data_IF_036639277303
#
_entry.id   IF_036639277303
#
_cell.length_a   1.000
_cell.length_b   1.000
_cell.length_c   1.000
_cell.angle_alpha   90.00
_cell.angle_beta   90.00
_cell.angle_gamma   90.00
#
_symmetry.space_group_name_H-M   'P 1'
#
loop_
_entity.id
_entity.type
_entity.pdbx_description
1 polymer ?
#
# COMPACT_ATOMS: atom_id res chain seq x y z
N UNK A 1 -13.28 11.68 13.72
CA UNK A 1 -14.37 12.58 12.56
C UNK A 1 -13.61 11.78 11.45
N UNK A 2 -14.11 11.03 10.28
CA UNK A 2 -13.56 10.73 9.23
C UNK A 2 -13.23 12.02 8.58
N UNK A 3 -12.21 11.80 7.46
CA UNK A 3 -11.65 12.68 7.00
C UNK A 3 -12.38 13.11 5.53
N UNK A 4 -13.47 12.00 5.22
CA UNK A 4 -13.85 12.54 4.04
C UNK A 4 -15.16 13.34 4.36
N UNK A 5 -15.44 13.35 5.71
CA UNK A 5 -16.73 14.06 6.07
C UNK A 5 -16.15 15.98 5.34
N UNK A 6 -15.04 16.21 5.20
CA UNK A 6 -14.30 17.70 5.14
C UNK A 6 -14.90 17.86 3.44
N UNK A 7 -15.63 16.81 2.92
CA UNK A 7 -15.34 16.85 1.11
C UNK A 7 -17.01 16.99 1.53
N UNK A 8 -17.69 17.52 -0.41
CA UNK A 8 -19.36 17.16 -0.60
C UNK A 8 -19.24 16.30 -1.15
N UNK A 9 -18.25 15.72 -2.09
CA UNK A 9 -18.47 14.94 -2.54
C UNK A 9 -17.17 13.35 -2.27
N UNK A 10 -18.01 12.15 -2.61
CA UNK A 10 -16.72 10.96 -2.42
C UNK A 10 -15.19 10.94 -2.81
N UNK A 11 -14.19 11.01 -1.69
CA UNK A 11 -12.85 11.13 -1.89
C UNK A 11 -12.94 9.27 -2.84
N UNK A 12 -11.47 9.56 -3.65
CA UNK A 12 -10.64 8.74 -3.55
C UNK A 12 -9.82 8.05 -2.70
N UNK A 13 -9.47 7.15 -2.30
CA UNK A 13 -8.19 7.18 -1.16
C UNK A 13 -7.38 6.40 -1.87
N UNK A 14 -6.10 6.65 -2.53
CA UNK A 14 -5.22 5.78 -2.73
C UNK A 14 -4.31 5.65 -1.25
N UNK A 15 -3.75 4.23 -1.42
CA UNK A 15 -2.65 3.71 -0.31
C UNK A 15 -1.30 3.56 -0.99
N UNK A 16 -0.17 4.05 -0.31
CA UNK A 16 1.00 3.42 -0.60
C UNK A 16 0.96 1.89 -0.34
N UNK A 17 0.73 0.60 -0.81
CA UNK A 17 0.58 -0.56 0.06
C UNK A 17 1.80 -1.13 -0.05
N UNK A 18 3.13 -0.46 -0.80
CA UNK A 18 4.24 -1.15 -1.12
C UNK A 18 5.26 -0.43 0.54
N UNK A 19 4.93 0.58 1.33
CA UNK A 19 5.33 1.13 2.19
C UNK A 19 4.69 0.87 3.24
N UNK A 20 3.01 0.13 3.29
CA UNK A 20 2.82 -0.33 4.51
C UNK A 20 3.68 -1.95 4.50
N UNK A 21 3.34 -2.55 3.45
CA UNK A 21 3.86 -4.02 3.42
C UNK A 21 5.90 -4.14 4.01
N UNK A 22 6.08 -3.63 3.76
CA UNK A 22 7.66 -3.54 4.30
C UNK A 22 7.56 -2.93 5.54
N UNK A 23 7.13 -1.94 5.66
CA UNK A 23 7.27 -1.64 7.46
C UNK A 23 6.26 -2.43 8.12
N UNK A 24 5.79 -3.00 7.70
CA UNK A 24 4.78 -4.01 8.63
C UNK A 24 5.87 -5.24 8.74
N UNK A 25 6.48 -5.71 7.78
CA UNK A 25 7.33 -7.20 7.62
C UNK A 25 8.81 -6.72 8.33
N UNK A 26 9.43 -5.33 8.52
CA UNK A 26 10.25 -5.11 9.77
C UNK A 26 10.05 -4.78 10.91
N UNK A 27 8.80 -4.62 11.78
CA UNK A 27 8.48 -4.27 12.58
C UNK A 27 8.29 -5.31 13.70
N UNK A 28 8.14 -6.47 13.29
CA UNK A 28 8.13 -7.55 13.84
C UNK A 28 8.17 -9.19 13.10
N UNK A 29 9.54 -9.18 12.43
CA UNK A 29 10.03 -10.31 11.69
C UNK A 29 9.83 -11.57 12.56
N UNK A 30 9.67 -11.47 13.73
CA UNK A 30 9.18 -12.73 14.61
C UNK A 30 7.79 -13.52 14.51
N UNK A 31 6.64 -12.38 14.14
CA UNK A 31 5.96 -13.13 13.73
C UNK A 31 5.26 -14.19 13.09
N UNK A 32 4.86 -15.08 13.09
CA UNK A 32 4.31 -16.22 13.03
C UNK A 32 3.25 -16.92 12.92
N UNK A 33 2.87 -18.04 12.28
CA UNK A 33 1.84 -18.90 12.39
C UNK A 33 2.57 -19.74 13.56
N UNK A 34 1.69 -21.22 13.70
CA UNK A 34 1.86 -21.91 14.77
C UNK A 34 3.04 -22.99 13.74
N UNK A 35 2.29 -22.84 12.68
CA UNK A 35 3.30 -24.12 11.44
C UNK A 35 4.49 -23.27 10.70
N UNK A 36 4.99 -21.89 11.56
CA UNK A 36 5.90 -21.22 11.23
C UNK A 36 6.04 -20.38 9.94
N UNK A 37 4.47 -20.03 9.32
CA UNK A 37 4.85 -19.41 8.07
C UNK A 37 5.01 -17.88 8.58
N UNK A 38 5.18 -17.05 8.14
CA UNK A 38 5.45 -15.72 8.44
C UNK A 38 4.23 -14.75 8.18
N UNK A 39 3.92 -13.95 9.16
CA UNK A 39 2.63 -13.34 8.92
C UNK A 39 2.72 -11.90 9.39
N UNK A 40 4.23 -11.30 9.45
CA UNK A 40 4.56 -10.21 10.17
C UNK A 40 3.59 -8.71 9.03
N UNK A 41 3.81 -8.82 7.84
CA UNK A 41 3.55 -7.91 6.66
C UNK A 41 1.83 -8.13 6.36
N UNK A 42 1.35 -9.02 6.42
CA UNK A 42 0.04 -9.29 6.39
C UNK A 42 -1.02 -9.22 7.60
N UNK A 43 -0.13 -9.04 9.02
CA UNK A 43 -0.77 -8.69 10.33
C UNK A 43 -1.03 -7.01 10.28
N UNK A 44 -0.33 -6.34 9.53
CA UNK A 44 -0.25 -5.10 9.98
C UNK A 44 -1.19 -4.71 8.72
N UNK A 45 -1.29 -5.15 7.72
CA UNK A 45 -1.91 -4.51 6.19
C UNK A 45 -3.38 -4.97 6.46
N UNK A 46 -3.39 -6.25 7.57
CA UNK A 46 -5.03 -6.14 7.89
C UNK A 46 -5.45 -5.50 8.72
N UNK A 47 -4.81 -5.39 9.75
CA UNK A 47 -5.36 -4.48 10.67
C UNK A 47 -5.21 -2.71 10.38
N UNK A 48 -4.53 -2.24 9.39
CA UNK A 48 -4.73 -1.27 8.80
C UNK A 48 -6.34 -0.87 7.92
N UNK A 49 -6.09 -1.87 7.10
CA UNK A 49 -7.15 -1.67 6.33
C UNK A 49 -8.39 -2.04 6.90
N UNK A 50 -8.43 -2.97 7.74
CA UNK A 50 -9.95 -3.22 8.70
C UNK A 50 -10.35 -1.80 9.58
N UNK A 51 -9.36 -1.17 9.96
CA UNK A 51 -9.35 0.25 10.82
C UNK A 51 -9.62 1.37 9.40
N UNK A 52 -8.92 1.34 8.65
CA UNK A 52 -9.09 2.34 7.39
C UNK A 52 -10.89 2.08 6.59
N UNK A 53 -11.55 0.89 6.77
CA UNK A 53 -12.41 0.67 5.92
C UNK A 53 -13.88 0.27 7.73
N UNK A 54 -13.36 0.54 8.47
CA UNK A 54 -14.24 0.84 9.73
C UNK A 54 -14.38 2.50 10.10
N UNK A 55 -13.57 3.04 10.27
CA UNK A 55 -13.29 3.97 10.38
C UNK A 55 -13.88 5.62 9.11
N UNK A 56 -13.13 5.40 7.86
CA UNK A 56 -14.13 6.10 6.82
C UNK A 56 -14.67 5.42 6.08
N UNK A 57 -15.04 3.96 5.86
CA UNK A 57 -15.87 3.76 5.33
C UNK A 57 -16.35 3.86 3.42
N UNK A 58 -14.71 4.03 2.89
CA UNK A 58 -14.35 4.33 1.79
C UNK A 58 -14.94 3.64 0.65
N UNK A 59 -15.98 4.60 -0.40
CA UNK A 59 -16.29 4.06 -1.51
C UNK A 59 -15.88 3.70 -2.80
N UNK A 60 -14.70 4.53 -2.90
CA UNK A 60 -13.24 4.43 -4.01
C UNK A 60 -12.23 4.28 -2.91
N UNK A 61 -11.59 3.22 -3.49
CA UNK A 61 -10.19 2.41 -3.05
C UNK A 61 -9.24 2.09 -3.67
N UNK A 62 -8.13 2.53 -3.57
CA UNK A 62 -6.90 1.82 -4.59
C UNK A 62 -5.57 1.29 -3.44
N UNK A 63 -5.43 -0.26 -3.11
CA UNK A 63 -4.12 -0.43 -2.99
C UNK A 63 -3.49 -0.76 -3.98
N UNK A 64 -2.04 0.24 -3.98
CA UNK A 64 -1.08 0.32 -5.02
C UNK A 64 0.22 -0.49 -4.44
N UNK A 65 0.50 -1.35 -4.94
CA UNK A 65 1.97 -2.40 -4.75
C UNK A 65 3.14 -2.21 -5.99
N UNK A 66 4.26 -1.81 -5.61
CA UNK A 66 5.42 -2.29 -6.30
C UNK A 66 5.07 -3.50 -7.23
N UNK A 67 5.00 -3.71 -8.66
CA UNK A 67 5.31 -4.60 -9.29
C UNK A 67 6.56 -5.55 -9.29
N UNK A 68 7.02 -6.95 -10.35
CA UNK A 68 8.33 -7.49 -10.03
C UNK A 68 8.95 -7.23 -11.47
N UNK A 69 10.28 -6.68 -10.79
CA UNK A 69 11.23 -6.55 -12.28
C UNK A 69 11.61 -5.41 -11.94
N UNK A 70 12.11 -5.14 -13.09
CA UNK A 70 13.12 -3.68 -13.46
C UNK A 70 12.18 -2.64 -13.66
N UNK A 71 11.52 -1.57 -13.46
CA UNK A 71 10.78 -0.30 -13.64
C UNK A 71 11.59 0.36 -14.48
N UNK A 72 11.13 2.05 -15.15
CA UNK A 72 11.56 2.82 -16.05
C UNK A 72 12.64 3.60 -15.55
N UNK A 73 12.88 3.65 -14.10
CA UNK A 73 13.66 4.28 -13.62
C UNK A 73 15.25 3.45 -13.50
N UNK A 74 15.18 1.79 -13.77
CA UNK A 74 16.32 0.73 -13.91
C UNK A 74 16.34 1.20 -15.16
N UNK A 75 15.75 1.62 -16.17
CA UNK A 75 15.82 1.46 -17.67
C UNK A 75 16.50 2.98 -17.51
N UNK A 76 16.17 3.72 -17.39
CA UNK A 76 17.15 5.29 -17.60
C UNK A 76 18.15 5.24 -16.42
N UNK A 77 18.50 4.63 -15.58
CA UNK A 77 19.51 4.69 -14.75
C UNK A 77 19.63 3.02 -14.02
N UNK A 78 20.44 2.44 -15.02
CA UNK A 78 20.70 1.10 -14.32
C UNK A 78 21.07 0.63 -12.80
N UNK A 79 22.06 1.53 -12.50
CA UNK A 79 22.43 1.75 -11.16
C UNK A 79 21.47 2.10 -10.35
N UNK A 80 20.49 2.27 -10.52
CA UNK A 80 19.13 2.84 -9.68
C UNK A 80 18.76 1.73 -8.94
N UNK A 81 18.85 2.16 -7.59
CA UNK A 81 18.98 1.02 -5.93
C UNK A 81 19.36 -0.66 -6.58
N UNK A 82 20.72 -0.76 -7.13
CA UNK A 82 21.05 -1.44 -8.08
C UNK A 82 22.27 -2.28 -6.51
N UNK A 83 22.07 -1.06 -5.44
CA UNK A 83 22.77 -1.77 -4.08
C UNK A 83 21.63 -2.11 -3.21
N UNK A 84 20.82 -2.45 -3.82
CA UNK A 84 19.71 -2.33 -2.38
C UNK A 84 19.49 -4.15 -2.09
N UNK A 85 19.49 -5.04 -1.30
CA UNK A 85 19.63 -5.85 -1.28
C UNK A 85 18.25 -6.88 -1.58
N UNK A 86 18.19 -7.83 -1.94
CA UNK A 86 16.87 -8.93 -2.59
C UNK A 86 15.74 -8.49 -1.54
N UNK A 87 14.65 -8.39 -1.98
CA UNK A 87 13.46 -9.13 -1.01
C UNK A 87 12.85 -10.17 -0.26
N UNK A 88 13.31 -9.96 0.94
CA UNK A 88 13.66 -10.88 2.00
C UNK A 88 12.75 -12.06 1.50
N UNK A 89 13.13 -13.51 1.27
CA UNK A 89 12.18 -14.67 0.97
C UNK A 89 10.98 -14.81 2.17
N UNK A 90 11.27 -14.79 3.48
CA UNK A 90 9.51 -14.59 4.18
C UNK A 90 8.48 -12.85 3.98
N UNK A 91 8.94 -11.90 2.84
CA UNK A 91 8.19 -11.30 2.83
C UNK A 91 7.38 -11.64 1.44
N UNK A 92 8.50 -12.20 0.99
CA UNK A 92 7.73 -12.84 -0.74
C UNK A 92 6.78 -13.44 -0.51
N UNK A 93 6.81 -14.49 0.64
CA UNK A 93 5.68 -16.01 0.67
C UNK A 93 4.36 -14.72 1.43
N UNK A 94 4.72 -13.28 1.71
CA UNK A 94 3.50 -12.73 2.62
C UNK A 94 2.41 -12.45 1.36
N UNK A 95 3.38 -12.06 0.04
CA UNK A 95 2.39 -10.93 -1.11
C UNK A 95 1.51 -11.28 -1.50
N UNK A 96 1.52 -12.97 -1.98
CA UNK A 96 -0.04 -13.49 -2.04
C UNK A 96 -1.31 -13.45 -1.41
N UNK A 97 -0.98 -13.68 0.07
CA UNK A 97 -1.94 -13.67 1.08
C UNK A 97 -2.48 -12.13 1.08
N UNK A 98 -1.37 -11.35 0.81
CA UNK A 98 -1.98 -10.12 0.94
C UNK A 98 -2.71 -9.69 0.18
N UNK A 99 -2.48 -9.78 -1.42
CA UNK A 99 -3.25 -9.97 -2.63
C UNK A 99 -4.79 -10.05 -2.36
N UNK A 100 -4.95 -11.73 -1.86
CA UNK A 100 -6.15 -12.64 -1.75
C UNK A 100 -6.91 -11.69 -0.42
N UNK A 101 -5.74 -11.00 0.17
CA UNK A 101 -7.17 -10.16 1.14
C UNK A 101 -7.57 -9.32 0.96
N UNK A 102 -6.77 -8.42 -0.03
CA UNK A 102 -7.26 -6.63 -0.52
C UNK A 102 -8.40 -7.70 -1.11
N UNK A 103 -8.53 -7.79 -2.41
CA UNK A 103 -9.36 -8.49 -3.44
C UNK A 103 -10.49 -9.20 -2.04
N UNK A 104 -10.25 -9.83 -1.20
CA UNK A 104 -11.51 -10.37 -0.15
C UNK A 104 -12.67 -9.25 0.28
N UNK A 105 -11.66 -8.54 0.79
CA UNK A 105 -11.96 -6.89 1.16
C UNK A 105 -12.78 -6.61 -0.26
N UNK A 106 -13.03 -6.70 -1.02
CA UNK A 106 -13.45 -6.00 -2.22
C UNK A 106 -12.64 -4.59 -2.44
N UNK A 107 -11.19 -4.46 -2.37
CA UNK A 107 -10.92 -3.00 -2.53
C UNK A 107 -9.96 -3.16 -3.98
N UNK A 108 -10.02 -1.74 -5.03
CA UNK A 108 -9.12 -2.18 -6.04
C UNK A 108 -7.52 -2.99 -5.62
N UNK A 109 -7.13 -3.16 -6.17
CA UNK A 109 -4.92 -3.94 -5.93
C UNK A 109 -4.76 -3.62 -7.19
N UNK A 110 -4.00 -2.01 -7.18
CA UNK A 110 -3.27 -1.69 -8.32
C UNK A 110 -1.74 -2.52 -8.00
N UNK A 111 -1.20 -3.15 -8.99
CA UNK A 111 0.40 -3.79 -9.00
C UNK A 111 0.85 -3.13 -10.44
N UNK A 112 1.83 -2.18 -10.49
CA UNK A 112 2.83 -0.87 -11.06
C UNK A 112 3.66 -1.93 -11.52
N UNK A 113 3.50 -2.85 -12.63
CA UNK A 113 4.75 -3.45 -13.22
C UNK A 113 5.37 -2.82 -14.18
N UNK A 114 5.59 -1.11 -14.35
CA UNK A 114 6.47 -0.80 -15.04
C UNK A 114 7.01 0.49 -14.08
N UNK A 115 6.68 1.11 -13.35
CA UNK A 115 7.04 2.02 -12.52
C UNK A 115 6.83 1.63 -10.99
N UNK A 116 7.63 2.00 -10.35
CA UNK A 116 6.86 2.37 -8.60
C UNK A 116 5.75 2.73 -7.97
N UNK A 117 5.28 2.16 -6.79
CA UNK A 117 4.21 2.57 -6.33
C UNK A 117 3.67 4.18 -6.19
N UNK A 118 4.88 4.82 -5.65
CA UNK A 118 4.95 6.18 -5.53
C UNK A 118 4.90 7.14 -6.95
N UNK A 119 5.26 6.42 -8.05
CA UNK A 119 5.04 7.36 -9.10
C UNK A 119 3.79 7.09 -9.79
N UNK A 120 3.25 5.40 -9.57
CA UNK A 120 1.73 5.29 -9.98
C UNK A 120 0.88 6.05 -8.98
N UNK A 121 1.29 5.66 -7.53
CA UNK A 121 0.13 7.13 -6.61
C UNK A 121 0.10 8.50 -7.10
N UNK A 122 1.11 9.15 -7.39
CA UNK A 122 0.84 10.43 -8.21
C UNK A 122 0.45 11.05 -9.43
N UNK A 123 0.63 9.85 -10.46
CA UNK A 123 -0.09 9.48 -11.72
C UNK A 123 -1.67 9.19 -11.36
N UNK A 124 -2.11 8.62 -10.35
CA UNK A 124 -3.57 8.55 -10.21
C UNK A 124 -4.10 9.68 -9.06
N UNK A 125 -3.03 10.26 -8.54
CA UNK A 125 -3.83 11.73 -7.87
C UNK A 125 -4.14 12.57 -9.06
N UNK A 126 -2.94 13.23 -9.79
CA UNK A 126 -3.10 13.95 -10.76
C UNK A 126 -3.95 13.61 -11.48
N UNK A 127 -4.12 12.19 -12.21
CA UNK A 127 -6.11 11.73 -12.68
C UNK A 127 -7.20 12.25 -12.03
N UNK A 128 -7.31 11.57 -10.79
CA UNK A 128 -8.85 12.14 -10.34
C UNK A 128 -8.57 13.49 -9.40
N UNK A 129 -7.91 14.22 -9.24
CA UNK A 129 -7.82 15.72 -8.09
C UNK A 129 -9.23 16.61 -8.77
N UNK A 130 -9.16 16.20 -10.31
CA UNK A 130 -10.00 17.52 -10.79
C UNK A 130 -11.14 16.97 -10.95
N UNK A 131 -11.36 15.81 -10.56
CA UNK A 131 -13.08 15.46 -10.72
C UNK A 131 -13.71 15.02 -9.69
N UNK A 132 -12.82 14.73 -8.50
CA UNK A 132 -12.90 14.15 -6.97
C UNK A 132 -11.94 14.40 -6.05
N UNK A 133 -12.47 14.71 -4.65
CA UNK A 133 -10.94 14.79 -4.01
C UNK A 133 -10.45 13.32 -3.64
N UNK A 134 -9.04 13.76 -3.23
CA UNK A 134 -7.90 12.55 -3.50
C UNK A 134 -7.56 12.48 -2.22
N UNK A 135 -7.44 11.09 -1.29
CA UNK A 135 -6.64 11.40 -0.01
C UNK A 135 -5.98 10.16 -0.18
N UNK A 136 -4.23 10.91 -0.06
CA UNK A 136 -3.14 9.64 -0.19
C UNK A 136 -3.05 9.28 1.38
N UNK A 137 -3.10 8.05 1.60
CA UNK A 137 -3.06 7.19 2.77
C UNK A 137 -1.43 6.01 2.96
N UNK A 138 -0.77 7.08 3.85
CA UNK A 138 0.71 6.57 3.76
C UNK A 138 0.76 6.45 5.58
N UNK A 139 2.03 5.66 4.59
CA UNK A 139 2.69 5.74 6.60
C UNK A 139 3.12 6.65 7.40
N UNK A 140 2.73 6.34 8.42
CA UNK A 140 3.34 7.54 9.87
C UNK A 140 4.58 6.78 10.70
N UNK A 141 5.44 7.24 11.36
CA UNK A 141 6.37 6.77 12.31
C UNK A 141 6.20 5.33 13.19
N UNK A 142 4.48 5.25 13.61
CA UNK A 142 4.02 4.32 14.19
C UNK A 142 3.91 3.58 12.53
N UNK A 143 4.36 2.01 12.66
CA UNK A 143 3.83 1.12 11.54
C UNK A 143 2.60 0.61 11.51
N UNK A 144 1.88 0.62 12.94
CA UNK A 144 0.29 0.24 13.06
C UNK A 144 -0.39 1.26 12.59
N UNK A 145 0.21 2.83 12.23
CA UNK A 145 -0.83 3.66 11.99
C UNK A 145 -0.69 4.35 10.27
N UNK A 146 -1.71 5.47 10.10
CA UNK A 146 -1.86 5.47 8.85
C UNK A 146 -2.02 7.04 9.09
N UNK A 147 -1.31 7.84 8.15
CA UNK A 147 -1.66 9.59 7.45
C UNK A 147 -2.49 9.61 6.36
N UNK A 148 -3.01 10.25 6.64
CA UNK A 148 -4.18 11.21 5.21
C UNK A 148 -3.63 12.37 5.13
N UNK A 149 -3.69 12.49 3.86
CA UNK A 149 -3.22 13.94 3.40
C UNK A 149 -4.10 14.39 2.11
N UNK A 150 -4.99 15.36 1.67
CA UNK A 150 -5.59 15.47 0.55
C UNK A 150 -4.53 16.24 -0.75
N UNK A 151 -4.65 15.43 -1.80
CA UNK A 151 -4.03 15.81 -2.39
C UNK A 151 -4.54 17.08 -3.23
#
# INVERSE_FOLDING_TARGET
>A
MSIKQRFEQEPIYLMDGSAFVYRGFYANQSMQRSDGFPTSALFIVARILMRILREEQPKHFAFVLDGHGPNFRHELFPLYKAQRSATPEDLIKQIDPIHRLIKALGLHLEVSDSCEADDCLASLAKRYREERPVILVATDKDPSSACMTTS
#
